data_IF_029783765648
#
_entry.id   IF_029783765648
#
_cell.length_a   1.000
_cell.length_b   1.000
_cell.length_c   1.000
_cell.angle_alpha   90.00
_cell.angle_beta   90.00
_cell.angle_gamma   90.00
#
_symmetry.space_group_name_H-M   'P 1'
#
loop_
_entity.id
_entity.type
_entity.pdbx_description
1 polymer ?
#
# COMPACT_ATOMS: atom_id res chain seq x y z
N UNK A 1 2.15 -16.03 5.00
CA UNK A 1 2.13 -14.66 5.15
C UNK A 1 1.39 -14.66 6.50
N UNK A 2 1.83 -14.29 7.62
CA UNK A 2 1.71 -13.34 8.75
C UNK A 2 1.45 -12.03 8.84
N UNK A 3 0.02 -11.58 8.27
CA UNK A 3 -0.34 -9.92 8.53
C UNK A 3 -0.71 -9.59 9.90
N UNK A 4 0.16 -8.47 9.95
CA UNK A 4 0.32 -7.83 10.96
C UNK A 4 -0.27 -5.97 10.57
N UNK A 5 -0.85 -5.40 11.24
CA UNK A 5 -0.97 -4.04 11.20
C UNK A 5 0.36 -3.07 12.17
N UNK A 6 0.53 -2.10 11.51
CA UNK A 6 1.71 -1.30 12.25
C UNK A 6 1.49 -1.44 13.45
N UNK A 7 0.99 -1.27 14.58
CA UNK A 7 0.70 -1.54 15.59
C UNK A 7 1.75 -2.61 16.38
N UNK A 8 1.98 -3.65 15.44
CA UNK A 8 2.44 -5.15 15.76
C UNK A 8 3.94 -4.43 15.99
N UNK A 9 4.70 -3.50 15.33
CA UNK A 9 6.49 -2.36 15.53
C UNK A 9 5.99 -1.80 16.68
N UNK A 10 7.33 -2.02 17.04
CA UNK A 10 8.05 -0.96 18.31
C UNK A 10 7.57 0.76 18.21
N UNK A 11 6.51 0.61 18.94
CA UNK A 11 6.36 2.76 18.82
C UNK A 11 5.05 2.42 17.84
N UNK A 12 4.59 1.08 17.38
CA UNK A 12 3.79 1.47 16.01
C UNK A 12 2.03 2.45 16.57
N UNK A 13 1.63 1.93 17.84
CA UNK A 13 0.33 3.04 17.87
C UNK A 13 0.44 4.36 17.81
N UNK A 14 1.72 5.23 17.24
CA UNK A 14 2.01 6.63 17.06
C UNK A 14 1.88 6.59 15.90
N UNK A 15 2.59 5.68 15.08
CA UNK A 15 2.57 5.73 13.31
C UNK A 15 1.54 5.49 13.15
N UNK A 16 0.41 4.91 13.61
CA UNK A 16 -1.10 3.90 13.01
C UNK A 16 -2.01 5.62 12.28
N UNK A 17 -1.97 6.78 12.98
CA UNK A 17 -2.46 7.99 13.29
C UNK A 17 -1.62 8.34 11.60
N UNK A 18 -0.55 8.68 11.56
CA UNK A 18 0.53 9.35 10.62
C UNK A 18 0.10 8.48 9.20
N UNK A 19 0.12 7.18 9.04
CA UNK A 19 0.10 6.33 8.23
C UNK A 19 -1.60 6.36 7.36
N UNK A 20 -2.56 6.15 8.12
CA UNK A 20 -3.81 6.70 7.79
C UNK A 20 -4.19 8.21 7.08
N UNK A 21 -3.72 8.88 8.10
CA UNK A 21 -3.56 10.30 7.39
C UNK A 21 -3.16 10.29 5.84
N UNK A 22 -1.50 9.99 5.82
CA UNK A 22 -0.96 9.50 4.14
C UNK A 22 -1.71 9.05 3.32
N UNK A 23 -2.08 7.99 4.00
CA UNK A 23 -3.27 6.97 3.08
C UNK A 23 -4.22 7.87 2.02
N UNK A 24 -4.78 9.00 3.28
CA UNK A 24 -6.05 9.35 2.55
C UNK A 24 -6.21 10.20 1.30
N UNK A 25 -4.89 10.70 0.80
CA UNK A 25 -4.77 11.67 -0.26
C UNK A 25 -4.68 10.62 -1.40
N UNK A 26 -3.65 9.41 -0.72
CA UNK A 26 -3.50 8.76 -2.13
C UNK A 26 -4.38 7.11 -2.27
N UNK A 27 -5.34 6.92 -1.60
CA UNK A 27 -6.73 6.47 -1.52
C UNK A 27 -7.22 7.14 -2.83
N UNK A 28 -7.36 8.13 -2.50
CA UNK A 28 -8.40 9.35 -3.64
C UNK A 28 -7.33 9.17 -5.26
N UNK A 29 -5.83 9.12 -5.10
CA UNK A 29 -5.62 8.89 -6.49
C UNK A 29 -5.91 7.41 -7.40
N UNK A 30 -5.25 5.93 -5.98
CA UNK A 30 -5.20 5.26 -6.59
C UNK A 30 -6.92 4.27 -6.69
N UNK A 31 -7.85 4.93 -6.16
CA UNK A 31 -9.23 4.31 -6.42
C UNK A 31 -9.58 4.17 -7.96
N UNK A 32 -8.49 5.08 -8.54
CA UNK A 32 -9.12 5.25 -10.01
C UNK A 32 -8.09 4.55 -10.54
N UNK A 33 -7.22 3.35 -10.03
CA UNK A 33 -6.35 2.16 -10.88
C UNK A 33 -7.17 0.94 -10.92
N UNK A 34 -7.34 0.62 -11.54
CA UNK A 34 -7.82 -1.25 -11.84
C UNK A 34 -6.49 -2.11 -11.44
N UNK A 35 -6.68 -3.33 -11.25
CA UNK A 35 -5.87 -4.81 -11.00
C UNK A 35 -5.09 -4.76 -12.01
N UNK A 36 -4.84 -4.73 -13.00
CA UNK A 36 -4.07 -5.03 -14.05
C UNK A 36 -3.21 -3.89 -14.12
N UNK A 37 -3.75 -2.21 -14.22
CA UNK A 37 -2.86 -1.39 -14.32
C UNK A 37 -1.91 -1.14 -13.37
N UNK A 38 -2.56 -1.66 -11.78
CA UNK A 38 -1.62 -2.00 -10.20
C UNK A 38 -0.97 -3.03 -10.08
N UNK A 39 -1.19 -3.93 -10.82
CA UNK A 39 0.44 -5.29 -10.66
C UNK A 39 1.19 -4.58 -11.57
N UNK A 40 0.97 -3.66 -12.85
CA UNK A 40 2.04 -3.46 -14.07
C UNK A 40 2.59 -2.56 -13.42
N UNK A 41 2.19 -1.19 -12.27
CA UNK A 41 2.79 -0.57 -11.84
C UNK A 41 3.52 -0.80 -10.30
N UNK A 42 3.06 -2.00 -9.70
CA UNK A 42 3.63 -2.16 -8.87
C UNK A 42 4.99 -3.30 -8.97
N UNK A 43 5.01 -4.05 -10.22
CA UNK A 43 6.13 -4.40 -10.64
C UNK A 43 7.28 -3.59 -11.38
N UNK A 44 7.14 -2.32 -11.85
CA UNK A 44 7.98 -1.69 -12.19
C UNK A 44 8.55 -0.87 -11.04
N UNK A 45 7.98 -1.07 -9.98
CA UNK A 45 8.87 -0.29 -8.59
C UNK A 45 9.29 -1.33 -7.45
N UNK A 46 9.47 -2.80 -8.43
CA UNK A 46 9.86 -3.88 -7.88
C UNK A 46 8.91 -4.51 -6.15
N UNK A 47 7.86 -4.33 -6.82
CA UNK A 47 6.43 -5.32 -6.31
C UNK A 47 6.11 -6.39 -7.15
N UNK A 48 5.09 -6.99 -6.56
CA UNK A 48 4.33 -8.18 -7.04
C UNK A 48 2.67 -7.84 -7.23
N UNK A 49 1.68 -7.82 -7.54
CA UNK A 49 0.57 -8.26 -7.83
C UNK A 49 0.11 -9.02 -6.65
N UNK A 50 -0.55 -9.73 -5.93
CA UNK A 50 -1.22 -11.15 -5.07
C UNK A 50 -2.31 -11.18 -5.62
N UNK A 51 -2.51 -12.33 -6.59
CA UNK A 51 -3.59 -12.81 -6.90
C UNK A 51 -3.90 -14.55 -6.56
N UNK A 52 -4.56 -14.72 -5.68
CA UNK A 52 -5.65 -14.29 -5.11
C UNK A 52 -4.99 -13.01 -3.99
N UNK A 53 -5.83 -12.19 -3.69
CA UNK A 53 -5.74 -11.42 -2.23
C UNK A 53 -5.68 -12.40 -1.31
N UNK A 54 -4.08 -11.74 0.04
CA UNK A 54 -3.93 -12.84 0.69
C UNK A 54 -5.11 -12.77 2.08
N UNK A 55 -6.27 -12.11 1.74
CA UNK A 55 -7.45 -11.94 2.62
C UNK A 55 -8.69 -12.30 1.89
N UNK A 56 -9.12 -13.17 2.51
CA UNK A 56 -10.76 -13.38 1.71
C UNK A 56 -11.69 -12.56 2.08
N UNK A 57 -11.94 -11.25 1.83
CA UNK A 57 -12.66 -10.21 1.56
C UNK A 57 -13.03 -9.32 0.01
N UNK A 58 -14.12 -10.06 -0.53
CA UNK A 58 -14.94 -9.51 -1.63
C UNK A 58 -14.82 -7.76 -1.72
N UNK A 59 -14.19 -7.08 -0.29
CA UNK A 59 -14.28 -5.52 -0.59
C UNK A 59 -13.04 -5.26 -1.04
N UNK A 60 -11.90 -6.02 -1.45
CA UNK A 60 -10.39 -5.94 -1.85
C UNK A 60 -10.65 -5.94 -3.74
N UNK A 61 -10.49 -4.92 -4.12
CA UNK A 61 -10.22 -5.02 -5.28
C UNK A 61 -9.25 -5.28 -6.60
N UNK A 62 -7.46 -5.02 -5.54
CA UNK A 62 -6.73 -5.30 -5.93
C UNK A 62 -5.46 -5.30 -4.61
N UNK A 63 -4.57 -6.11 -4.49
CA UNK A 63 -4.10 -6.09 -3.85
C UNK A 63 -2.30 -6.16 -4.25
N UNK A 64 -1.62 -5.32 -3.69
CA UNK A 64 -0.09 -5.50 -4.29
C UNK A 64 1.38 -5.47 -3.00
N UNK A 65 2.02 -6.18 -3.22
CA UNK A 65 3.13 -6.59 -2.36
C UNK A 65 4.53 -5.84 -2.50
N UNK A 66 4.86 -5.04 -1.83
CA UNK A 66 6.90 -4.58 -1.98
C UNK A 66 7.17 -5.21 -0.87
N UNK A 67 8.75 -5.68 -0.49
CA UNK A 67 9.56 -6.37 -0.14
C UNK A 67 10.57 -5.27 -0.15
N UNK A 68 10.70 -4.13 0.93
CA UNK A 68 11.52 -2.86 0.94
C UNK A 68 13.23 -3.51 1.50
N UNK A 69 12.84 -4.92 2.62
CA UNK A 69 13.66 -5.57 3.31
C UNK A 69 13.61 -7.16 3.60
N UNK A 70 14.56 -8.30 3.27
CA UNK A 70 14.23 -9.76 3.12
C UNK A 70 13.70 -9.99 4.30
N UNK A 71 12.22 -10.61 3.96
CA UNK A 71 11.07 -11.38 4.96
C UNK A 71 9.97 -10.34 5.30
N UNK A 72 10.34 -8.63 5.02
CA UNK A 72 9.35 -7.65 5.22
C UNK A 72 8.44 -7.30 4.28
N UNK A 73 7.48 -7.75 4.08
CA UNK A 73 6.69 -7.13 3.25
C UNK A 73 5.76 -6.47 3.46
N UNK A 74 5.40 -5.05 2.79
CA UNK A 74 4.40 -4.21 2.85
C UNK A 74 3.44 -4.79 1.90
N UNK A 75 1.92 -4.49 2.35
CA UNK A 75 0.91 -5.42 1.77
C UNK A 75 0.00 -4.58 1.07
N UNK A 76 -0.24 -3.72 0.33
CA UNK A 76 -1.45 -2.82 -0.06
C UNK A 76 -2.75 -3.37 -0.38
N UNK A 77 -3.85 -3.31 -0.02
CA UNK A 77 -5.14 -3.72 -0.30
C UNK A 77 -5.62 -3.00 -0.67
N UNK A 78 -6.05 -2.53 -2.08
CA UNK A 78 -7.53 -1.62 -2.58
C UNK A 78 -8.62 -1.95 -1.90
N UNK A 79 -9.39 -1.31 -1.09
CA UNK A 79 -10.82 -1.70 -0.57
C UNK A 79 -11.91 -0.90 -0.86
N UNK A 80 -13.38 -1.40 -1.70
CA UNK A 80 -14.37 -0.95 -2.10
C UNK A 80 -15.18 -1.29 -1.09
N UNK A 81 -15.56 0.09 -0.51
CA UNK A 81 -16.30 -0.08 0.45
C UNK A 81 -17.85 0.51 -0.15
N UNK A 82 -19.00 0.27 0.82
CA UNK A 82 -20.53 0.64 0.38
C UNK A 82 -20.47 2.03 -0.11
N UNK A 83 -21.38 2.55 -0.14
CA UNK A 83 -21.75 4.44 -1.01
C UNK A 83 -21.57 4.97 0.18
N UNK A 84 -22.12 4.59 1.57
CA UNK A 84 -21.36 5.15 2.70
C UNK A 84 -20.51 5.73 2.89
N UNK A 85 -19.51 4.51 3.03
CA UNK A 85 -18.27 4.21 3.66
C UNK A 85 -17.15 5.12 2.12
N UNK A 86 -16.26 5.65 2.93
CA UNK A 86 -15.25 5.66 1.92
C UNK A 86 -14.07 5.15 1.42
N UNK A 87 -13.88 4.79 0.18
CA UNK A 87 -13.19 3.63 0.01
C UNK A 87 -11.46 3.66 0.57
N UNK A 88 -10.72 3.13 0.81
CA UNK A 88 -9.56 3.07 1.53
C UNK A 88 -8.67 2.01 0.78
N UNK A 89 -6.94 2.23 0.87
CA UNK A 89 -5.69 1.71 1.00
C UNK A 89 -5.89 1.29 1.80
N UNK A 90 -5.46 -0.32 2.50
CA UNK A 90 -5.16 -0.54 4.04
C UNK A 90 -4.35 -1.46 3.52
N UNK A 91 -3.36 -0.89 4.76
CA UNK A 91 -2.00 -1.49 4.44
C UNK A 91 -1.85 -2.61 5.85
N UNK A 92 -0.75 -3.85 5.30
CA UNK A 92 -1.25 -4.76 6.36
C UNK A 92 1.13 -4.91 5.96
N UNK A 93 1.13 -6.09 7.01
CA UNK A 93 2.77 -6.33 7.18
C UNK A 93 2.52 -7.95 7.30
N UNK A 94 3.18 -8.42 6.11
CA UNK A 94 3.83 -9.74 6.02
C UNK A 94 5.43 -9.48 7.15
N UNK A 95 5.28 -9.95 8.42
CA UNK A 95 6.24 -10.11 9.12
C UNK A 95 7.18 -11.72 9.39
N UNK A 96 6.61 -12.69 8.76
CA UNK A 96 6.93 -14.39 8.57
C UNK A 96 8.48 -14.27 8.06
N UNK A 97 9.31 -14.75 8.78
CA UNK A 97 10.22 -15.32 9.06
C UNK A 97 11.48 -13.95 8.96
N UNK A 98 11.08 -12.84 9.57
CA UNK A 98 11.96 -11.58 9.69
C UNK A 98 12.73 -11.88 10.94
N UNK A 99 14.30 -11.62 10.68
CA UNK A 99 15.19 -11.88 11.90
C UNK A 99 15.09 -10.91 13.08
N UNK A 100 15.11 -9.80 12.76
CA UNK A 100 15.27 -8.19 13.83
C UNK A 100 13.80 -7.62 13.69
N UNK A 101 14.27 -6.98 14.74
CA UNK A 101 12.85 -6.05 14.80
C UNK A 101 13.15 -4.67 14.14
N UNK A 102 12.03 -3.90 13.48
CA UNK A 102 11.94 -2.65 12.80
C UNK A 102 11.46 -2.08 13.68
N UNK A 103 11.46 -0.65 14.15
CA UNK A 103 10.68 0.21 14.19
C UNK A 103 9.66 0.44 13.53
N UNK A 104 8.22 1.08 14.14
CA UNK A 104 7.67 1.58 13.35
C UNK A 104 7.87 2.84 12.54
N UNK A 105 8.48 3.86 12.77
CA UNK A 105 8.89 4.94 12.23
C UNK A 105 9.30 4.45 10.67
N UNK A 106 10.63 3.51 10.65
CA UNK A 106 10.86 2.93 9.24
C UNK A 106 9.93 2.27 8.48
N UNK A 107 8.97 1.38 9.28
CA UNK A 107 8.10 0.87 8.49
C UNK A 107 7.02 1.58 8.13
N UNK A 108 7.09 2.62 8.65
CA UNK A 108 6.24 3.65 8.09
C UNK A 108 6.42 4.59 6.94
N UNK A 109 7.64 4.45 7.20
CA UNK A 109 8.55 5.56 5.94
C UNK A 109 8.60 4.61 5.00
N UNK A 110 8.83 3.35 4.46
CA UNK A 110 8.51 2.44 3.41
C UNK A 110 6.82 2.70 2.97
N UNK A 111 6.24 2.51 4.33
CA UNK A 111 4.61 2.71 3.50
C UNK A 111 4.28 3.88 2.89
N UNK A 112 4.85 5.03 3.64
CA UNK A 112 4.85 6.25 2.32
C UNK A 112 5.20 5.94 1.36
N UNK A 113 6.52 5.72 1.11
CA UNK A 113 7.26 5.75 -0.13
C UNK A 113 6.92 4.72 -1.00
N UNK A 114 6.67 3.86 -0.81
CA UNK A 114 6.03 2.49 -2.19
C UNK A 114 4.55 2.88 -2.36
N UNK A 115 4.17 4.02 -1.72
CA UNK A 115 2.85 4.18 -2.33
C UNK A 115 2.95 5.21 -3.05
N UNK A 116 3.85 6.39 -2.78
CA UNK A 116 4.57 7.04 -3.94
C UNK A 116 4.78 6.52 -4.49
N UNK A 117 5.82 5.66 -5.10
CA UNK A 117 6.56 5.05 -6.35
C UNK A 117 5.08 4.27 -6.46
N UNK A 118 4.25 3.85 -6.51
CA UNK A 118 3.14 3.07 -7.12
C UNK A 118 2.25 4.20 -8.10
N UNK A 119 1.82 5.38 -7.02
CA UNK A 119 1.17 6.18 -8.03
C UNK A 119 2.21 7.08 -8.80
N UNK A 120 3.35 6.90 -8.97
CA UNK A 120 4.55 7.77 -9.90
C UNK A 120 4.87 6.26 -10.96
N UNK A 121 4.28 5.30 -10.74
CA UNK A 121 4.52 3.79 -11.62
C UNK A 121 3.23 4.06 -12.40
N UNK A 122 2.11 4.57 -11.86
CA UNK A 122 0.84 4.18 -12.38
C UNK A 122 0.71 5.57 -13.54
N UNK A 123 1.02 6.61 -13.25
CA UNK A 123 1.44 7.92 -13.96
C UNK A 123 3.01 7.74 -15.56
N UNK A 124 3.32 6.87 -15.07
CA UNK A 124 5.14 7.21 -15.73
C UNK A 124 5.28 5.85 -16.94
N UNK A 125 4.81 4.95 -16.39
CA UNK A 125 4.99 3.53 -16.57
C UNK A 125 3.84 2.74 -17.36
N UNK A 126 2.54 3.50 -16.24
CA UNK A 126 0.85 2.69 -16.64
C UNK A 126 0.63 3.65 -18.36
N UNK A 127 0.84 5.08 -18.01
CA UNK A 127 0.66 6.09 -19.06
C UNK A 127 -0.99 6.55 -18.36
N UNK A 128 -1.20 6.60 -17.35
CA UNK A 128 -2.20 7.40 -16.82
C UNK A 128 -1.77 8.81 -16.20
N UNK A 129 -1.98 9.24 -17.61
CA UNK A 129 -1.45 10.81 -17.58
C UNK A 129 -2.91 11.96 -16.85
N UNK A 130 -3.90 11.23 -16.29
CA UNK A 130 -5.03 11.70 -15.97
C UNK A 130 -5.08 11.45 -14.40
N UNK A 131 -3.96 11.00 -13.76
CA UNK A 131 -3.97 10.57 -12.37
C UNK A 131 -3.31 11.69 -12.16
N UNK A 132 -3.52 12.67 -10.80
CA UNK A 132 -2.22 13.82 -10.48
C UNK A 132 -1.08 12.94 -9.45
N UNK A 133 -0.07 14.19 -9.73
CA UNK A 133 0.72 13.88 -9.35
C UNK A 133 0.86 13.98 -7.39
N UNK A 134 1.69 12.75 -6.25
CA UNK A 134 1.39 13.66 -5.17
C UNK A 134 1.78 15.06 -4.96
N UNK A 135 2.56 15.65 -5.53
CA UNK A 135 3.64 17.03 -5.46
C UNK A 135 2.46 17.94 -5.54
N UNK A 136 1.18 17.63 -6.40
CA UNK A 136 0.00 18.39 -6.67
C UNK A 136 -0.53 18.76 -5.31
N UNK A 137 -0.88 18.00 -4.23
CA UNK A 137 -1.62 18.02 -2.92
C UNK A 137 -0.97 18.06 -1.55
N UNK A 138 0.87 18.16 -1.62
CA UNK A 138 1.83 18.51 -0.74
C UNK A 138 2.75 20.18 -1.03
#
# INVERSE_FOLDING_TARGET
MKLVNIVFFEGGKAHEAFIRNGLKIRTEILKHVNKEEAGKAAEAVGGKLLDPPPLEDPSIDWAVAFEPIRNLKIVYLMRRNEPEFPDEIQVLYDVEGLPFRVPAEDVADFTILYANALIYAVKNVVGRKDIPGIGSYL
#
